data_IF_524793427210
#
_entry.id   IF_524793427210
#
_cell.length_a   1.000
_cell.length_b   1.000
_cell.length_c   1.000
_cell.angle_alpha   90.00
_cell.angle_beta   90.00
_cell.angle_gamma   90.00
#
_symmetry.space_group_name_H-M   'P 1'
#
loop_
_entity.id
_entity.type
_entity.pdbx_description
1 polymer ?
#
# COMPACT_ATOMS: atom_id res chain seq x y z
N UNK A 1 21.24 17.71 29.89
CA UNK A 1 20.28 17.93 28.56
C UNK A 1 19.34 16.40 28.92
N UNK A 2 18.17 16.12 28.49
CA UNK A 2 17.77 14.83 28.47
C UNK A 2 17.82 14.69 27.36
N UNK A 3 18.14 13.15 27.16
CA UNK A 3 18.43 12.55 26.20
C UNK A 3 17.26 12.30 25.35
N UNK A 4 17.18 13.05 24.36
CA UNK A 4 15.74 12.85 23.10
C UNK A 4 16.18 12.02 22.59
N UNK A 5 15.79 10.47 22.96
CA UNK A 5 16.10 9.34 21.88
C UNK A 5 15.24 9.29 20.71
N UNK A 6 15.21 9.50 19.67
CA UNK A 6 13.92 9.18 18.54
C UNK A 6 13.71 8.51 18.74
N UNK A 7 12.62 7.90 18.81
CA UNK A 7 11.88 6.79 18.93
C UNK A 7 11.27 6.43 17.63
N UNK A 8 10.91 5.04 17.21
CA UNK A 8 9.94 5.40 15.77
C UNK A 8 8.62 5.34 16.31
N UNK A 9 7.90 6.21 15.51
CA UNK A 9 6.19 6.02 15.60
C UNK A 9 5.73 5.33 14.40
N UNK A 10 4.39 4.93 14.04
CA UNK A 10 3.62 4.46 13.25
C UNK A 10 2.81 6.13 12.81
N UNK A 11 2.29 5.98 11.55
CA UNK A 11 1.82 6.73 11.04
C UNK A 11 0.95 7.56 11.29
N UNK A 12 0.27 7.20 12.24
CA UNK A 12 -1.15 7.40 13.39
C UNK A 12 0.07 8.12 14.80
N UNK A 13 1.17 8.31 15.39
CA UNK A 13 2.07 8.55 16.62
C UNK A 13 1.62 7.53 17.45
N UNK A 14 1.89 6.36 17.19
CA UNK A 14 1.81 5.38 18.28
C UNK A 14 3.02 4.66 18.19
N UNK A 15 3.40 4.25 18.90
CA UNK A 15 4.52 3.26 19.21
C UNK A 15 4.45 1.88 18.66
N UNK A 16 3.13 1.45 18.55
CA UNK A 16 2.77 0.16 18.47
C UNK A 16 1.73 0.46 16.99
N UNK A 17 1.29 -0.27 16.09
CA UNK A 17 -0.03 0.05 15.52
C UNK A 17 -1.16 -0.46 15.82
N UNK A 18 -2.08 0.54 15.99
CA UNK A 18 -3.31 0.72 16.27
C UNK A 18 -4.17 -0.04 15.45
N UNK A 19 -4.81 -0.94 16.46
CA UNK A 19 -5.89 -1.85 15.60
C UNK A 19 -7.43 -1.47 16.38
N UNK A 20 -8.43 -1.44 15.60
CA UNK A 20 -9.13 -1.08 15.62
C UNK A 20 -10.34 -2.55 15.17
N UNK A 21 -11.64 -2.79 16.24
CA UNK A 21 -12.38 -3.95 15.76
C UNK A 21 -13.49 -3.12 15.82
N UNK A 22 -15.02 -3.05 14.78
CA UNK A 22 -15.83 -2.56 15.12
C UNK A 22 -16.64 -3.03 14.36
N UNK A 23 -18.03 -4.32 14.94
CA UNK A 23 -18.74 -5.03 14.28
C UNK A 23 -18.54 -6.24 14.05
N UNK A 24 -18.18 -6.61 12.84
CA UNK A 24 -17.65 -8.01 12.06
C UNK A 24 -16.21 -7.49 11.23
N UNK A 25 -15.64 -6.53 11.35
CA UNK A 25 -15.23 -5.31 10.36
C UNK A 25 -13.27 -4.98 11.52
N UNK A 26 -12.50 -5.57 11.30
CA UNK A 26 -11.21 -5.25 11.78
C UNK A 26 -10.21 -4.39 10.51
N UNK A 27 -9.91 -3.03 11.60
CA UNK A 27 -9.12 -2.31 10.83
C UNK A 27 -7.91 -2.28 11.84
N UNK A 28 -6.77 -2.27 10.81
CA UNK A 28 -4.87 -2.82 11.08
C UNK A 28 -4.61 -1.98 10.24
N UNK A 29 -3.68 -0.85 11.46
CA UNK A 29 -2.31 0.33 10.65
C UNK A 29 -1.67 -1.01 10.63
N UNK A 30 -0.36 -1.37 9.45
CA UNK A 30 0.10 -1.74 8.40
C UNK A 30 1.35 -0.87 8.68
N UNK A 31 2.38 -0.70 9.71
CA UNK A 31 3.92 -0.01 10.12
C UNK A 31 5.26 -1.29 9.42
N UNK A 32 4.85 -2.22 8.90
CA UNK A 32 5.57 -3.48 8.86
C UNK A 32 5.96 -3.69 7.27
N UNK A 33 5.36 -2.80 6.19
CA UNK A 33 5.59 -3.19 5.08
C UNK A 33 6.58 -2.14 4.38
N UNK A 34 7.78 -2.32 3.72
CA UNK A 34 8.56 -1.44 3.00
C UNK A 34 8.27 -0.90 1.36
N UNK A 35 7.97 0.32 0.92
CA UNK A 35 7.71 0.68 -0.10
C UNK A 35 8.48 1.39 -0.96
N UNK A 36 8.68 1.29 -2.22
CA UNK A 36 9.62 1.86 -3.30
C UNK A 36 8.96 2.14 -4.44
N UNK A 37 8.62 3.62 -5.19
CA UNK A 37 7.97 3.36 -6.55
C UNK A 37 8.82 3.47 -7.59
N UNK A 38 8.82 2.45 -8.83
CA UNK A 38 9.75 2.19 -10.05
C UNK A 38 9.00 2.57 -10.72
N UNK A 39 9.83 3.06 -11.71
CA UNK A 39 9.04 3.99 -13.01
C UNK A 39 10.42 3.78 -14.25
N UNK A 40 10.22 2.98 -15.15
CA UNK A 40 11.02 2.26 -16.29
C UNK A 40 11.38 4.10 -16.79
N UNK A 41 12.59 3.37 -17.61
CA UNK A 41 13.29 5.24 -18.05
C UNK A 41 12.47 4.38 -19.33
N UNK A 42 12.52 5.53 -20.09
CA UNK A 42 11.94 5.47 -21.44
C UNK A 42 12.58 4.78 -22.44
N UNK A 43 12.20 3.69 -23.24
CA UNK A 43 13.20 2.68 -23.87
C UNK A 43 13.66 1.83 -23.54
N UNK A 44 13.23 1.72 -22.05
CA UNK A 44 14.18 0.93 -21.30
C UNK A 44 13.29 -0.25 -20.69
N UNK A 45 12.10 0.07 -20.96
CA UNK A 45 10.62 -0.86 -20.52
C UNK A 45 11.04 -2.42 -20.56
N UNK A 46 11.31 -2.73 -21.62
CA UNK A 46 11.77 -4.43 -21.70
C UNK A 46 13.16 -4.95 -21.17
N UNK A 47 13.99 -3.76 -20.77
CA UNK A 47 15.37 -4.71 -19.55
C UNK A 47 14.38 -4.04 -18.20
N UNK A 48 13.50 -3.33 -17.41
CA UNK A 48 13.14 -3.20 -16.59
C UNK A 48 11.94 -4.65 -16.23
N UNK A 49 11.39 -5.35 -17.36
CA UNK A 49 10.68 -6.29 -17.36
C UNK A 49 11.36 -7.54 -17.04
N UNK A 50 12.50 -7.67 -17.97
CA UNK A 50 13.47 -9.13 -17.61
C UNK A 50 14.63 -8.53 -16.29
N UNK A 51 14.80 -7.53 -16.10
CA UNK A 51 15.09 -7.36 -14.58
C UNK A 51 14.27 -7.92 -13.50
N UNK A 52 13.14 -7.56 -13.76
CA UNK A 52 11.90 -7.63 -12.21
C UNK A 52 11.72 -9.14 -12.49
N UNK A 53 11.96 -9.64 -14.08
CA UNK A 53 11.54 -11.76 -13.33
C UNK A 53 12.35 -12.12 -13.02
N UNK A 54 14.14 -11.48 -13.22
CA UNK A 54 15.20 -12.50 -13.06
C UNK A 54 15.05 -11.96 -11.21
N UNK A 55 14.45 -11.29 -10.57
CA UNK A 55 14.15 -11.29 -9.19
C UNK A 55 13.66 -12.13 -8.28
N UNK A 56 11.92 -12.22 -9.57
CA UNK A 56 11.08 -12.73 -9.02
C UNK A 56 10.24 -11.70 -8.38
N UNK A 57 10.13 -10.33 -9.13
CA UNK A 57 9.38 -8.85 -8.57
C UNK A 57 8.25 -9.36 -9.66
N UNK A 58 6.81 -9.55 -9.27
CA UNK A 58 5.82 -9.43 -10.25
C UNK A 58 5.66 -7.92 -10.93
N UNK A 59 5.32 -7.31 -11.96
CA UNK A 59 4.84 -6.10 -12.83
C UNK A 59 3.62 -6.26 -13.21
N UNK A 60 2.42 -6.23 -12.52
CA UNK A 60 1.16 -6.21 -12.81
C UNK A 60 0.72 -5.25 -13.78
N UNK A 61 -0.32 -5.62 -14.63
CA UNK A 61 -0.95 -4.74 -15.72
C UNK A 61 -2.27 -3.60 -14.87
N UNK A 62 -2.44 -2.38 -15.87
CA UNK A 62 -3.19 -1.99 -15.37
C UNK A 62 -4.73 -2.24 -14.25
N UNK A 63 -4.96 -1.74 -12.85
CA UNK A 63 -5.76 -1.71 -12.21
C UNK A 63 -5.16 -3.31 -11.31
N UNK A 64 -4.10 -3.84 -11.41
CA UNK A 64 -3.67 -4.50 -10.69
C UNK A 64 -2.88 -4.67 -9.64
N UNK A 65 -2.65 -5.89 -8.92
CA UNK A 65 -2.03 -6.11 -7.24
C UNK A 65 -1.27 -7.65 -7.91
N UNK A 66 -0.37 -7.59 -8.21
CA UNK A 66 0.56 -9.26 -7.80
C UNK A 66 1.61 -9.50 -6.69
N UNK A 67 1.53 -10.57 -5.87
CA UNK A 67 2.85 -10.96 -4.83
C UNK A 67 3.12 -12.07 -5.14
N UNK A 68 4.40 -12.32 -4.90
CA UNK A 68 5.66 -13.07 -4.99
C UNK A 68 5.88 -13.54 -3.62
N UNK A 69 7.16 -14.16 -3.57
CA UNK A 69 7.62 -14.66 -2.23
C UNK A 69 8.42 -13.82 -1.44
N UNK A 70 8.90 -12.71 -2.32
CA UNK A 70 9.77 -11.86 -1.30
C UNK A 70 8.94 -9.88 -1.75
N UNK A 71 8.87 -10.18 -3.13
CA UNK A 71 7.99 -8.72 -3.64
C UNK A 71 5.93 -9.08 -3.70
N UNK A 72 5.77 -7.62 -3.53
CA UNK A 72 4.74 -7.31 -4.06
C UNK A 72 4.63 -6.25 -5.04
N UNK A 73 3.57 -6.21 -5.79
CA UNK A 73 3.70 -4.67 -6.85
C UNK A 73 2.11 -4.29 -7.16
N UNK A 74 2.05 -3.44 -7.47
CA UNK A 74 0.53 -2.92 -7.99
C UNK A 74 0.90 -1.81 -8.88
N UNK A 75 0.00 -2.01 -9.77
CA UNK A 75 0.27 -0.52 -11.06
C UNK A 75 -0.32 0.64 -10.76
N UNK A 76 0.79 1.93 -10.91
CA UNK A 76 0.53 3.02 -10.73
C UNK A 76 0.23 4.44 -11.72
N UNK A 77 0.54 3.28 -12.67
CA UNK A 77 0.51 4.17 -14.18
C UNK A 77 1.26 3.30 -15.03
N UNK A 78 1.24 3.74 -16.84
CA UNK A 78 2.07 3.29 -17.52
C UNK A 78 3.45 3.53 -16.64
N UNK A 79 4.16 1.85 -16.83
CA UNK A 79 5.39 1.57 -16.95
C UNK A 79 5.60 2.28 -15.43
N UNK A 80 4.63 2.18 -14.36
CA UNK A 80 5.09 3.04 -13.22
C UNK A 80 4.03 1.61 -12.14
N UNK A 81 4.82 1.50 -11.22
CA UNK A 81 4.62 0.58 -10.24
C UNK A 81 5.19 0.92 -8.38
N UNK A 82 4.28 0.73 -7.60
CA UNK A 82 4.55 1.05 -6.38
C UNK A 82 5.04 -0.94 -5.77
N UNK A 83 6.16 -0.78 -5.68
CA UNK A 83 6.91 -2.18 -4.85
C UNK A 83 6.54 -2.08 -3.04
N UNK A 84 6.43 -3.44 -2.45
CA UNK A 84 6.26 -4.10 -1.42
C UNK A 84 7.17 -4.82 -1.18
N UNK A 85 7.80 -4.98 0.34
CA UNK A 85 8.33 -5.59 0.85
C UNK A 85 8.20 -5.87 2.26
N UNK A 86 8.23 -6.71 3.12
CA UNK A 86 8.71 -6.91 4.80
C UNK A 86 9.74 -5.61 5.04
N UNK A 87 9.27 -4.92 5.56
CA UNK A 87 10.41 -3.87 6.14
C UNK A 87 11.42 -4.52 6.98
N UNK A 88 10.94 -5.34 7.90
CA UNK A 88 12.20 -6.12 8.83
C UNK A 88 13.60 -6.60 8.00
N UNK A 89 13.05 -6.84 6.50
CA UNK A 89 14.37 -7.95 5.97
C UNK A 89 14.55 -6.10 4.61
N UNK A 90 13.69 -5.05 4.44
CA UNK A 90 14.28 -4.69 3.53
C UNK A 90 13.70 -2.89 4.22
N UNK A 91 14.30 -2.67 4.62
CA UNK A 91 14.64 -1.50 5.79
C UNK A 91 14.87 -0.50 4.23
N UNK A 92 15.75 -0.83 3.62
CA UNK A 92 16.32 0.09 2.25
C UNK A 92 15.95 -0.25 1.67
N UNK A 93 14.56 -0.91 1.09
CA UNK A 93 14.24 -1.42 -0.15
C UNK A 93 14.53 -0.70 -1.74
N UNK A 94 15.24 0.62 -1.86
CA UNK A 94 16.07 1.19 -2.61
C UNK A 94 17.10 0.62 -3.26
N UNK A 95 17.87 0.12 -1.65
CA UNK A 95 19.74 -0.49 -2.10
C UNK A 95 19.07 -2.11 -2.67
N UNK A 96 18.21 -2.73 -2.16
CA UNK A 96 18.08 -3.93 -2.24
C UNK A 96 17.75 -3.74 -3.91
N UNK A 97 16.63 -2.59 -4.08
CA UNK A 97 15.97 -3.09 -5.96
C UNK A 97 17.19 -2.63 -6.76
N UNK A 98 17.84 -1.44 -6.66
CA UNK A 98 19.05 -1.48 -7.57
C UNK A 98 20.23 -1.61 -8.09
N UNK A 99 20.52 -3.00 -7.60
CA UNK A 99 21.22 -3.72 -8.50
C UNK A 99 20.81 -4.55 -9.49
N UNK A 100 19.17 -4.51 -9.51
CA UNK A 100 18.82 -5.30 -10.14
C UNK A 100 18.40 -4.22 -11.41
N UNK A 101 17.69 -3.36 -11.27
CA UNK A 101 17.70 -2.13 -12.60
C UNK A 101 18.80 -1.77 -12.62
N UNK A 102 19.89 -0.86 -12.16
CA UNK A 102 20.71 -0.14 -12.69
C UNK A 102 20.13 1.35 -13.46
N UNK A 103 20.31 1.37 -14.29
CA UNK A 103 20.04 2.62 -14.95
C UNK A 103 18.96 2.15 -16.16
N UNK A 104 18.37 1.36 -15.82
CA UNK A 104 17.08 1.08 -17.32
C UNK A 104 15.82 1.56 -15.70
N UNK A 105 15.67 2.11 -14.42
CA UNK A 105 14.35 2.42 -14.01
C UNK A 105 14.87 3.90 -12.70
N UNK A 106 14.25 4.30 -12.62
CA UNK A 106 14.11 5.38 -11.33
C UNK A 106 13.28 5.11 -9.99
N UNK A 107 14.18 4.74 -9.12
CA UNK A 107 13.56 3.88 -7.58
C UNK A 107 13.78 5.14 -6.97
N UNK A 108 12.38 4.96 -6.25
CA UNK A 108 12.08 5.87 -5.37
C UNK A 108 11.41 5.49 -3.79
N UNK A 109 12.40 5.46 -2.46
CA UNK A 109 11.85 5.53 -1.06
C UNK A 109 10.50 5.56 -0.80
N UNK A 110 9.35 5.23 -0.82
CA UNK A 110 8.02 5.49 -0.36
C UNK A 110 7.73 5.14 0.48
N UNK A 111 8.05 4.34 1.52
CA UNK A 111 7.42 3.82 2.87
C UNK A 111 6.90 4.94 3.84
N UNK A 112 7.46 6.06 4.25
CA UNK A 112 7.40 7.56 4.86
C UNK A 112 6.28 8.15 3.89
N UNK A 113 6.25 7.97 2.83
CA UNK A 113 5.20 8.61 1.99
C UNK A 113 3.86 8.59 2.52
N UNK A 114 3.51 7.49 2.92
CA UNK A 114 2.03 6.74 2.74
C UNK A 114 1.63 6.05 4.08
N UNK A 115 0.46 5.72 4.25
CA UNK A 115 0.09 4.89 5.73
C UNK A 115 -0.33 4.14 4.74
N UNK A 116 -0.38 2.33 5.06
CA UNK A 116 -1.34 1.62 4.97
C UNK A 116 -1.97 0.92 5.97
N UNK A 117 -3.79 0.46 5.90
CA UNK A 117 -4.27 -0.22 6.56
C UNK A 117 -5.18 -1.30 5.66
N UNK A 118 -5.35 -2.11 6.72
CA UNK A 118 -5.59 -3.26 6.12
C UNK A 118 -6.93 -3.83 6.90
N UNK A 119 -8.13 -4.09 6.14
CA UNK A 119 -9.48 -4.19 6.73
C UNK A 119 -9.84 -5.18 6.19
N UNK A 120 -10.49 -6.51 7.63
CA UNK A 120 -10.66 -7.87 7.63
C UNK A 120 -11.97 -8.04 7.83
N UNK A 121 -12.77 -8.98 8.33
CA UNK A 121 -14.21 -9.66 7.98
C UNK A 121 -15.17 -9.86 7.28
N UNK A 122 -16.39 -9.64 7.70
CA UNK A 122 -17.68 -9.77 6.46
C UNK A 122 -18.05 -8.54 6.46
N UNK A 123 -18.51 -7.94 5.56
CA UNK A 123 -19.50 -6.78 5.43
C UNK A 123 -18.54 -5.80 4.68
N UNK A 124 -17.39 -5.63 4.33
CA UNK A 124 -16.61 -4.85 3.92
C UNK A 124 -17.17 -4.12 2.87
N UNK A 125 -17.97 -4.68 1.78
CA UNK A 125 -18.57 -3.63 0.64
C UNK A 125 -19.29 -2.24 1.07
N UNK A 126 -20.27 -2.66 2.66
CA UNK A 126 -21.06 -1.85 3.23
C UNK A 126 -20.19 -0.92 3.60
N UNK A 127 -19.28 -1.05 4.10
CA UNK A 127 -18.21 0.26 4.71
C UNK A 127 -17.76 1.33 3.56
N UNK A 128 -17.13 0.56 2.19
CA UNK A 128 -16.88 1.19 1.01
C UNK A 128 -17.92 1.69 0.66
N UNK A 129 -18.86 1.25 0.33
CA UNK A 129 -19.68 1.79 -0.03
C UNK A 129 -20.46 3.51 0.42
N UNK A 130 -19.39 3.45 1.99
CA UNK A 130 -20.17 4.97 2.76
C UNK A 130 -18.49 5.87 2.20
N UNK A 131 -17.69 5.09 1.94
CA UNK A 131 -15.98 6.09 1.76
C UNK A 131 -16.16 6.29 0.31
N UNK A 132 -16.73 6.02 -0.71
CA UNK A 132 -15.92 6.35 -1.99
C UNK A 132 -16.92 5.25 -2.81
N UNK A 133 -16.63 5.98 -4.44
CA UNK A 133 -17.87 5.77 -5.16
C UNK A 133 -16.81 4.18 -6.35
N UNK A 134 -16.50 3.26 -5.56
CA UNK A 134 -15.58 2.18 -6.11
C UNK A 134 -16.87 0.93 -5.70
N UNK A 135 -17.13 0.55 -7.00
CA UNK A 135 -17.63 -0.77 -6.74
C UNK A 135 -17.19 -2.41 -6.30
N UNK A 136 -16.62 -2.57 -4.94
CA UNK A 136 -16.00 -3.12 -4.45
C UNK A 136 -16.56 -4.58 -4.72
N UNK A 137 -18.03 -4.39 -4.95
CA UNK A 137 -18.71 -6.12 -5.02
C UNK A 137 -18.24 -6.04 -6.13
N UNK A 138 -18.14 -5.52 -7.09
CA UNK A 138 -17.13 -6.33 -8.33
C UNK A 138 -15.61 -6.56 -8.33
N UNK A 139 -15.15 -6.08 -7.41
CA UNK A 139 -13.35 -6.07 -7.21
C UNK A 139 -13.34 -7.92 -7.03
N UNK A 140 -12.31 -8.07 -7.55
CA UNK A 140 -11.75 -9.37 -7.55
C UNK A 140 -10.08 -9.27 -6.44
N UNK A 141 -9.99 -10.69 -6.03
CA UNK A 141 -8.53 -10.27 -5.56
C UNK A 141 -7.55 -10.33 -6.45
N UNK A 142 -6.64 -9.27 -6.33
CA UNK A 142 -5.55 -8.97 -7.42
C UNK A 142 -6.09 -7.62 -7.86
N UNK A 143 -7.32 -6.70 -7.47
CA UNK A 143 -7.39 -5.64 -8.52
C UNK A 143 -6.61 -4.24 -7.40
N UNK A 144 -6.52 -3.31 -7.74
CA UNK A 144 -5.81 -2.54 -7.28
C UNK A 144 -6.53 -0.56 -8.07
N UNK A 145 -7.01 -0.09 -7.68
CA UNK A 145 -7.80 0.95 -7.84
C UNK A 145 -7.40 1.81 -7.41
N UNK A 146 -7.70 3.37 -7.97
CA UNK A 146 -7.10 4.27 -7.55
C UNK A 146 -8.28 5.17 -7.37
N UNK A 147 -8.67 5.75 -5.83
CA UNK A 147 -9.85 6.38 -5.90
C UNK A 147 -9.49 7.91 -4.74
N UNK A 148 -10.79 8.06 -4.17
CA UNK A 148 -10.76 9.29 -3.35
C UNK A 148 -11.73 8.75 -2.24
N UNK A 149 -10.95 8.69 -1.16
CA UNK A 149 -11.58 8.97 0.39
C UNK A 149 -11.19 9.97 1.39
N UNK A 150 -12.20 10.93 1.75
CA UNK A 150 -12.40 11.94 2.18
C UNK A 150 -11.38 13.25 1.85
N UNK A 151 -11.33 13.33 0.42
CA UNK A 151 -10.71 14.09 -0.58
C UNK A 151 -9.20 14.22 -0.61
N UNK A 152 -8.90 12.83 -0.09
CA UNK A 152 -7.56 12.26 -0.13
C UNK A 152 -7.16 11.25 -1.03
N UNK A 153 -6.05 11.32 -2.37
CA UNK A 153 -5.76 10.33 -3.08
C UNK A 153 -5.52 9.62 -2.62
N UNK A 154 -6.11 7.85 -2.93
CA UNK A 154 -5.86 6.75 -1.69
C UNK A 154 -5.79 5.40 -2.98
N UNK A 155 -5.58 4.13 -2.69
CA UNK A 155 -5.18 3.35 -3.73
C UNK A 155 -5.88 2.59 -2.81
N UNK A 156 -6.86 1.55 -3.07
CA UNK A 156 -7.58 0.28 -2.32
C UNK A 156 -7.27 -0.84 -3.39
N UNK A 157 -6.87 -2.05 -2.61
CA UNK A 157 -6.48 -3.49 -2.93
C UNK A 157 -7.22 -4.32 -2.57
N UNK A 158 -7.50 -5.09 -3.83
CA UNK A 158 -8.39 -6.05 -3.08
C UNK A 158 -7.76 -7.52 -2.84
N UNK A 159 -7.65 -7.71 -1.48
CA UNK A 159 -6.79 -9.03 -0.97
C UNK A 159 -7.62 -10.46 -1.38
N UNK A 160 -7.24 -11.58 -0.59
CA UNK A 160 -7.93 -12.91 -0.49
C UNK A 160 -8.90 -12.69 0.68
N UNK A 161 -8.19 -11.87 1.51
CA UNK A 161 -8.65 -11.84 3.06
C UNK A 161 -9.53 -10.38 3.77
N UNK A 162 -9.51 -9.22 2.83
CA UNK A 162 -9.61 -8.72 3.06
C UNK A 162 -9.32 -7.62 2.05
N UNK A 163 -9.64 -6.01 2.52
CA UNK A 163 -9.31 -5.14 1.68
C UNK A 163 -8.20 -4.14 1.80
N UNK A 164 -6.61 -3.67 1.35
CA UNK A 164 -5.97 -2.16 1.39
C UNK A 164 -6.31 -1.02 1.16
N UNK A 165 -5.67 -0.20 2.15
CA UNK A 165 -5.98 0.99 1.75
C UNK A 165 -5.21 1.73 1.92
N UNK A 166 -4.52 2.75 0.69
CA UNK A 166 -2.78 3.17 0.79
C UNK A 166 -3.48 4.77 0.80
N UNK A 167 -2.76 5.77 1.75
CA UNK A 167 -3.37 7.14 1.92
C UNK A 167 -1.98 7.51 2.36
N UNK A 168 -2.12 9.38 1.74
CA UNK A 168 -0.65 10.03 2.31
C UNK A 168 -0.55 9.74 3.40
N UNK A 169 1.12 9.54 4.11
CA UNK A 169 1.51 9.41 5.31
C UNK A 169 0.85 10.98 6.44
N UNK A 170 0.94 11.88 5.77
CA UNK A 170 1.04 13.40 6.57
C UNK A 170 -1.30 13.22 6.59
N UNK A 171 -2.09 12.71 5.85
CA UNK A 171 -3.14 12.60 6.51
C UNK A 171 -3.42 11.33 7.33
N UNK A 172 -2.91 10.62 7.44
CA UNK A 172 -3.17 9.28 8.27
C UNK A 172 -3.82 9.19 9.19
N UNK A 173 -4.25 10.07 10.15
CA UNK A 173 -5.29 10.04 10.96
C UNK A 173 -6.90 10.89 10.65
N UNK A 174 -6.73 11.59 9.79
CA UNK A 174 -7.95 11.72 8.76
C UNK A 174 -8.37 10.67 8.03
N UNK A 175 -7.57 9.99 7.44
CA UNK A 175 -8.30 8.87 6.75
C UNK A 175 -8.70 7.52 7.14
N UNK A 176 -7.68 7.28 8.95
CA UNK A 176 -8.02 6.70 9.92
C UNK A 176 -9.39 6.88 10.32
N UNK A 177 -9.71 8.06 10.57
CA UNK A 177 -11.02 8.65 11.00
C UNK A 177 -12.14 7.99 10.07
N UNK A 178 -12.15 8.26 8.66
CA UNK A 178 -13.00 8.47 8.04
C UNK A 178 -13.22 6.61 8.03
N UNK A 179 -12.41 6.30 7.62
CA UNK A 179 -12.47 4.43 7.80
C UNK A 179 -13.33 4.10 8.92
N UNK A 180 -12.70 4.03 9.91
CA UNK A 180 -13.74 3.90 11.44
C UNK A 180 -14.83 4.57 11.79
N UNK A 181 -15.22 5.46 10.90
CA UNK A 181 -16.85 6.50 10.80
C UNK A 181 -17.70 5.76 10.16
N UNK A 182 -17.21 5.22 8.88
CA UNK A 182 -17.79 4.37 7.47
C UNK A 182 -17.81 3.43 8.40
N UNK A 183 -17.31 2.29 8.98
CA UNK A 183 -17.51 1.04 9.54
C UNK A 183 -18.34 1.11 10.78
N UNK A 184 -18.29 1.97 11.90
CA UNK A 184 -19.59 2.35 12.80
C UNK A 184 -20.62 2.60 12.07
N UNK A 185 -20.82 3.35 10.77
CA UNK A 185 -21.96 3.37 10.03
C UNK A 185 -22.90 2.78 9.66
N UNK A 186 -21.67 1.40 9.06
CA UNK A 186 -22.09 0.64 8.33
C UNK A 186 -22.94 -0.99 9.80
N UNK A 187 -22.23 -0.71 10.69
CA UNK A 187 -22.91 -1.65 11.84
C UNK A 187 -22.66 -0.99 13.47
#
# INVERSE_FOLDING_TARGET
MPDHRLAPLTALGHPDPVVVTIGPVTLTERADIALASLAARRGREGDVAAAAQAIGLPLPGPGRHAAGPVWSAFWLGPDQWMIEAAFETHEDIVAALRPAFGDSASITEQTDAWVRFDLTGTGLAAVFERLCALDVRSMQPGDATRTVIEHLGTYVIQGTKGMTVLGPRSAAGSLHHALVTAARSAF
#
